data_IF_973250223488
#
_entry.id   IF_973250223488
#
_cell.length_a   1.000
_cell.length_b   1.000
_cell.length_c   1.000
_cell.angle_alpha   90.00
_cell.angle_beta   90.00
_cell.angle_gamma   90.00
#
_symmetry.space_group_name_H-M   'P 1'
#
loop_
_entity.id
_entity.type
_entity.pdbx_description
1 polymer ?
#
# COMPACT_ATOMS: atom_id res chain seq x y z
N UNK A 1 -32.62 7.71 -50.62
CA UNK A 1 -32.03 6.78 -50.27
C UNK A 1 -30.46 7.82 -49.38
N UNK A 2 -31.18 7.67 -48.42
CA UNK A 2 -29.85 8.31 -47.65
C UNK A 2 -30.07 8.33 -46.24
N UNK A 3 -30.24 6.94 -45.74
CA UNK A 3 -30.84 6.94 -43.61
C UNK A 3 -29.45 5.56 -43.55
N UNK A 4 -28.88 4.58 -44.51
CA UNK A 4 -27.83 3.92 -44.21
C UNK A 4 -26.92 4.60 -43.89
N UNK A 5 -25.90 5.54 -44.32
CA UNK A 5 -24.93 6.31 -44.13
C UNK A 5 -25.10 6.93 -42.71
N UNK A 6 -25.85 7.56 -42.27
CA UNK A 6 -26.23 8.37 -40.72
C UNK A 6 -25.78 6.84 -39.86
N UNK A 7 -26.61 5.77 -40.07
CA UNK A 7 -26.65 5.06 -39.24
C UNK A 7 -24.84 4.21 -38.97
N UNK A 8 -24.67 3.93 -40.49
CA UNK A 8 -23.31 3.67 -39.93
C UNK A 8 -22.46 4.33 -39.12
N UNK A 9 -22.00 5.29 -39.54
CA UNK A 9 -21.50 7.19 -38.89
C UNK A 9 -22.23 6.56 -37.28
N UNK A 10 -22.81 6.34 -36.73
CA UNK A 10 -23.13 6.39 -35.17
C UNK A 10 -23.01 5.06 -34.78
N UNK A 11 -22.96 4.11 -35.42
CA UNK A 11 -21.85 2.66 -34.83
C UNK A 11 -20.92 3.07 -35.06
N UNK A 12 -20.17 3.64 -35.89
CA UNK A 12 -18.49 4.09 -35.84
C UNK A 12 -18.47 4.62 -35.22
N UNK A 13 -19.08 5.52 -34.88
CA UNK A 13 -18.59 7.03 -33.64
C UNK A 13 -18.88 6.00 -31.92
N UNK A 14 -19.79 5.05 -32.02
CA UNK A 14 -20.21 4.25 -30.66
C UNK A 14 -18.80 3.29 -30.41
N UNK A 15 -18.52 2.60 -31.76
CA UNK A 15 -17.49 1.69 -31.88
C UNK A 15 -16.20 2.65 -31.52
N UNK A 16 -15.88 4.05 -31.80
CA UNK A 16 -14.69 4.68 -31.34
C UNK A 16 -14.53 4.97 -29.76
N UNK A 17 -16.00 5.21 -29.66
CA UNK A 17 -15.73 5.49 -28.31
C UNK A 17 -15.61 4.84 -27.29
N UNK A 18 -16.12 3.41 -27.89
CA UNK A 18 -15.94 1.99 -26.93
C UNK A 18 -14.46 2.02 -26.71
N UNK A 19 -13.53 2.20 -28.02
CA UNK A 19 -12.52 1.70 -28.78
C UNK A 19 -11.19 2.34 -27.55
N UNK A 20 -11.73 3.60 -27.38
CA UNK A 20 -11.13 4.75 -26.35
C UNK A 20 -10.79 4.50 -25.51
N UNK A 21 -11.82 3.80 -24.39
CA UNK A 21 -11.70 3.07 -23.59
C UNK A 21 -11.01 1.31 -23.66
N UNK A 22 -10.25 1.05 -24.29
CA UNK A 22 -9.73 0.03 -24.65
C UNK A 22 -8.36 0.18 -23.86
N UNK A 23 -7.83 -0.12 -23.16
CA UNK A 23 -6.30 -0.36 -22.80
C UNK A 23 -5.88 0.72 -22.09
N UNK A 24 -6.24 2.30 -22.43
CA UNK A 24 -5.53 3.42 -21.43
C UNK A 24 -6.14 4.11 -20.64
N UNK A 25 -7.53 3.18 -19.59
CA UNK A 25 -7.75 3.60 -18.55
C UNK A 25 -6.86 3.44 -17.42
N UNK A 26 -6.51 4.83 -16.59
CA UNK A 26 -5.81 5.09 -15.50
C UNK A 26 -4.21 4.03 -16.20
N UNK A 27 -3.26 5.13 -15.93
CA UNK A 27 -1.85 4.68 -16.09
C UNK A 27 -1.10 3.97 -14.58
N UNK A 28 -2.08 3.75 -13.72
CA UNK A 28 -1.80 3.42 -12.44
C UNK A 28 -1.62 1.98 -12.52
N UNK A 29 -0.57 1.64 -12.16
CA UNK A 29 0.07 -0.30 -11.70
C UNK A 29 -0.02 -1.33 -12.44
N UNK A 30 1.43 -1.58 -12.85
CA UNK A 30 1.67 -3.08 -13.77
C UNK A 30 1.24 -3.63 -12.73
N UNK A 31 -0.07 -4.23 -12.01
CA UNK A 31 0.21 -5.62 -10.82
C UNK A 31 1.05 -6.73 -12.25
N UNK A 32 2.28 -6.94 -11.12
CA UNK A 32 3.60 -8.13 -11.79
C UNK A 32 2.44 -9.15 -11.87
N UNK A 33 2.89 -9.67 -13.00
CA UNK A 33 2.05 -11.59 -12.84
C UNK A 33 2.64 -12.07 -11.98
N UNK A 34 3.39 -11.94 -10.87
CA UNK A 34 4.44 -13.02 -10.29
C UNK A 34 2.99 -13.41 -9.37
N UNK A 35 2.66 -14.20 -8.27
CA UNK A 35 2.06 -14.78 -7.80
C UNK A 35 2.04 -13.97 -5.97
N UNK A 36 2.98 -12.97 -5.98
CA UNK A 36 2.65 -11.69 -5.13
C UNK A 36 2.73 -10.63 -5.90
N UNK A 37 1.66 -10.03 -6.79
CA UNK A 37 2.33 -8.73 -7.68
C UNK A 37 2.29 -7.35 -6.12
N UNK A 38 3.64 -7.36 -6.33
CA UNK A 38 4.19 -5.96 -6.07
C UNK A 38 3.87 -4.70 -6.68
N UNK A 39 3.10 -3.46 -6.31
CA UNK A 39 3.25 -2.49 -7.15
C UNK A 39 4.45 -1.59 -6.84
N UNK A 40 5.28 -1.31 -7.52
CA UNK A 40 6.71 -0.68 -7.55
C UNK A 40 6.77 0.52 -7.90
N UNK A 41 6.96 1.10 -6.42
CA UNK A 41 6.36 2.33 -6.57
C UNK A 41 5.50 3.34 -6.86
N UNK A 42 4.81 2.63 -5.72
CA UNK A 42 2.97 3.73 -5.53
C UNK A 42 3.30 4.90 -4.74
N UNK A 43 3.09 5.88 -5.18
CA UNK A 43 3.05 7.20 -4.77
C UNK A 43 1.99 7.79 -4.20
N UNK A 44 1.61 7.70 -3.19
CA UNK A 44 0.12 8.27 -2.60
C UNK A 44 0.60 9.64 -2.10
N UNK A 45 0.06 10.72 -2.98
CA UNK A 45 0.00 12.11 -2.59
C UNK A 45 -1.49 12.09 -1.68
N UNK A 46 -1.63 12.10 -0.02
CA UNK A 46 -3.04 12.17 0.12
C UNK A 46 -3.07 13.72 0.65
N UNK A 47 -2.03 14.27 0.31
CA UNK A 47 -2.73 16.18 0.39
C UNK A 47 -3.05 15.79 2.47
N UNK A 48 -2.34 15.30 3.26
CA UNK A 48 -2.59 15.77 4.54
C UNK A 48 -3.91 14.60 4.76
N UNK A 49 -4.19 13.71 4.25
CA UNK A 49 -4.85 12.31 4.87
C UNK A 49 -4.29 11.54 4.85
N UNK A 50 -4.81 10.69 5.98
CA UNK A 50 -4.19 9.45 6.17
C UNK A 50 -4.38 8.65 5.49
N UNK A 51 -3.31 7.61 5.56
CA UNK A 51 -3.51 6.22 4.45
C UNK A 51 -3.80 5.11 5.69
N UNK A 52 -4.63 4.29 5.77
CA UNK A 52 -4.89 3.35 6.47
C UNK A 52 -4.69 2.18 5.36
N UNK A 53 -3.43 1.29 5.98
CA UNK A 53 -2.99 0.25 5.93
C UNK A 53 -3.71 -1.23 6.49
N UNK A 54 -4.05 -1.64 5.74
CA UNK A 54 -4.68 -3.51 6.08
C UNK A 54 -3.85 -4.11 5.98
N UNK A 55 -2.67 -4.70 7.00
CA UNK A 55 -1.42 -5.59 6.84
C UNK A 55 -0.11 -4.79 7.63
N UNK A 56 0.73 -5.84 6.71
CA UNK A 56 2.34 -5.38 7.32
C UNK A 56 2.78 -4.12 6.73
N UNK A 57 3.46 -3.21 6.94
CA UNK A 57 3.97 -2.33 6.73
C UNK A 57 5.50 -2.47 6.85
N UNK A 58 6.09 -2.35 5.96
CA UNK A 58 7.61 -2.32 5.86
C UNK A 58 8.46 -1.18 4.95
N UNK A 59 9.57 -0.62 6.14
CA UNK A 59 10.50 0.28 5.36
C UNK A 59 11.77 -0.06 5.24
N UNK A 60 11.78 -0.08 4.06
CA UNK A 60 13.58 -0.64 3.81
C UNK A 60 13.50 -2.04 4.00
N UNK A 61 14.97 -2.85 4.15
CA UNK A 61 14.73 -4.24 4.77
C UNK A 61 14.56 -4.72 5.62
N UNK A 62 14.73 -3.75 6.69
CA UNK A 62 14.74 -4.02 8.00
C UNK A 62 14.10 -2.62 8.92
N UNK A 63 14.26 -1.94 8.71
CA UNK A 63 14.40 -0.46 9.37
C UNK A 63 13.31 -0.02 10.08
N UNK A 64 12.15 -0.27 9.40
CA UNK A 64 10.73 -0.14 10.18
C UNK A 64 9.87 -1.46 9.69
N UNK A 65 9.24 -2.24 10.60
CA UNK A 65 8.52 -3.34 10.15
C UNK A 65 7.17 -3.41 10.82
N UNK A 66 5.86 -3.36 10.71
CA UNK A 66 4.83 -3.47 11.31
C UNK A 66 4.03 -4.57 10.65
N UNK A 67 4.13 -5.47 11.37
CA UNK A 67 3.61 -7.11 11.61
C UNK A 67 2.19 -6.70 12.16
N UNK A 68 0.59 -7.47 11.17
CA UNK A 68 -0.24 -6.78 11.70
C UNK A 68 -0.80 -8.16 11.94
N UNK A 69 0.00 -9.33 11.74
CA UNK A 69 -0.42 -10.63 12.42
C UNK A 69 -0.32 -10.76 13.81
N UNK A 70 1.05 -10.14 14.11
CA UNK A 70 1.13 -10.76 15.39
C UNK A 70 0.97 -9.20 15.84
N UNK A 71 0.73 -8.47 16.04
CA UNK A 71 0.46 -6.89 15.75
C UNK A 71 1.73 -6.85 16.17
N UNK A 72 3.14 -6.56 16.19
CA UNK A 72 4.26 -6.00 16.57
C UNK A 72 4.83 -4.95 16.05
N UNK A 73 5.76 -4.08 16.78
CA UNK A 73 6.52 -3.04 15.72
C UNK A 73 8.03 -3.13 16.17
N UNK A 74 8.85 -3.81 14.25
CA UNK A 74 10.45 -3.81 15.09
C UNK A 74 10.82 -2.69 14.07
N UNK A 75 11.94 -2.28 14.95
CA UNK A 75 13.04 -1.53 14.49
C UNK A 75 14.24 -2.17 14.18
N UNK A 76 14.75 -1.68 12.91
CA UNK A 76 16.32 -2.50 12.75
C UNK A 76 16.06 -4.05 12.56
N UNK A 77 14.76 -4.96 12.86
CA UNK A 77 14.46 -6.00 12.91
C UNK A 77 13.36 -6.64 12.38
N UNK A 78 12.86 -7.92 11.15
CA UNK A 78 12.27 -8.49 10.77
C UNK A 78 10.91 -9.48 11.62
N UNK A 79 11.71 -9.72 13.14
CA UNK A 79 11.46 -10.72 14.00
C UNK A 79 11.40 -10.34 15.41
N UNK A 80 10.73 -9.11 15.15
CA UNK A 80 10.09 -8.80 16.91
C UNK A 80 10.19 -10.04 17.87
N UNK A 81 10.63 -9.91 19.14
CA UNK A 81 10.31 -10.83 20.04
C UNK A 81 8.98 -10.05 21.06
N UNK A 82 8.96 -8.78 20.92
CA UNK A 82 7.90 -7.95 22.14
C UNK A 82 7.28 -7.34 21.05
N UNK A 83 6.08 -6.52 21.54
CA UNK A 83 5.37 -5.77 20.80
C UNK A 83 6.22 -4.52 20.18
N UNK A 84 7.20 -4.11 20.87
CA UNK A 84 7.88 -3.39 20.53
C UNK A 84 9.45 -3.68 20.41
N UNK A 85 10.18 -4.04 19.30
CA UNK A 85 11.51 -4.74 19.71
C UNK A 85 12.58 -3.61 18.55
N UNK A 86 13.37 -3.24 19.29
CA UNK A 86 14.72 -2.65 18.26
C UNK A 86 15.87 -3.30 18.45
N UNK A 87 16.50 -3.27 17.64
CA UNK A 87 18.07 -4.20 17.12
C UNK A 87 18.75 -2.96 17.19
N UNK A 88 18.95 -2.59 18.14
CA UNK A 88 19.96 -1.12 18.15
C UNK A 88 20.16 -0.38 19.77
N UNK A 89 20.36 0.77 19.84
CA UNK A 89 20.42 1.86 20.61
C UNK A 89 18.86 2.98 20.80
N UNK A 90 18.21 2.67 22.11
CA UNK A 90 17.18 3.91 21.90
C UNK A 90 18.13 4.98 22.83
N UNK A 91 18.01 6.27 22.05
CA UNK A 91 17.98 7.54 22.58
C UNK A 91 16.34 7.88 23.40
N UNK A 92 15.77 8.20 24.69
CA UNK A 92 14.70 8.49 24.84
C UNK A 92 15.20 10.49 25.37
N UNK A 93 14.64 11.21 24.76
CA UNK A 93 15.15 12.45 25.24
C UNK A 93 14.53 13.27 26.51
N UNK A 94 12.97 12.01 27.06
CA UNK A 94 12.48 12.44 28.22
C UNK A 94 12.20 11.18 29.19
N UNK A 95 11.53 11.09 30.27
CA UNK A 95 11.64 10.57 31.55
C UNK A 95 10.76 8.97 30.17
N UNK A 96 11.68 7.59 30.54
CA UNK A 96 10.93 6.55 30.52
C UNK A 96 9.69 5.75 31.56
N UNK A 97 8.85 5.97 31.00
CA UNK A 97 7.73 5.28 32.29
C UNK A 97 7.80 3.72 32.25
N UNK A 98 7.96 3.03 32.99
CA UNK A 98 8.02 1.42 32.91
C UNK A 98 7.01 1.16 33.83
N UNK A 99 5.82 1.12 33.01
CA UNK A 99 4.71 0.24 33.55
C UNK A 99 4.59 -1.10 33.83
N UNK A 100 5.56 -1.22 35.24
CA UNK A 100 5.33 -3.24 35.45
C UNK A 100 3.89 -3.93 35.65
N UNK A 101 3.60 -4.74 34.57
CA UNK A 101 3.12 -5.51 35.78
C UNK A 101 4.15 -6.46 37.05
N UNK A 102 3.15 -5.85 37.78
CA UNK A 102 4.03 -6.26 39.39
C UNK A 102 3.89 -7.79 39.40
N UNK A 103 4.77 -8.54 39.34
CA UNK A 103 4.71 -10.23 39.49
C UNK A 103 5.30 -10.22 40.91
N UNK A 104 3.68 -10.37 41.24
CA UNK A 104 4.08 -10.27 42.76
C UNK A 104 4.87 -11.87 43.15
N UNK A 105 5.58 -11.71 43.45
CA UNK A 105 6.56 -13.01 43.84
C UNK A 105 6.62 -13.38 44.98
#
# INVERSE_FOLDING_TARGET
MKPAFSVLLVFVMLAVNIFVFTKAAFGVLKQDTAPNPQIKGLVLNTNGDSIDVQGNFTVGAKTFYANAADETVGIGTKSPKHKLDVAGNVKVGQELLVLQNARAY
#
